data_IF_178968052937
#
_entry.id   IF_178968052937
#
_cell.length_a   1.000
_cell.length_b   1.000
_cell.length_c   1.000
_cell.angle_alpha   90.00
_cell.angle_beta   90.00
_cell.angle_gamma   90.00
#
_symmetry.space_group_name_H-M   'P 1'
#
loop_
_entity.id
_entity.type
_entity.pdbx_description
1 polymer ?
#
# COMPACT_ATOMS: atom_id res chain seq x y z
N UNK A 1 -18.55 63.41 1.80
CA UNK A 1 -18.71 63.89 0.53
C UNK A 1 -18.16 62.50 -0.66
N UNK A 2 -18.77 61.27 -0.17
CA UNK A 2 -18.81 60.01 -0.74
C UNK A 2 -18.16 60.31 -2.92
N UNK A 3 -17.41 60.04 -2.86
CA UNK A 3 -17.18 60.60 -4.44
C UNK A 3 -17.87 59.63 -5.33
N UNK A 4 -18.49 60.01 -6.42
CA UNK A 4 -19.51 59.21 -6.74
C UNK A 4 -18.72 57.79 -7.44
N UNK A 5 -17.81 58.38 -7.53
CA UNK A 5 -16.86 56.54 -8.15
C UNK A 5 -16.60 55.69 -6.91
N UNK A 6 -16.06 55.80 -5.30
CA UNK A 6 -16.33 54.80 -4.58
C UNK A 6 -17.90 54.56 -4.09
N UNK A 7 -18.86 55.22 -4.54
CA UNK A 7 -20.46 54.35 -3.99
C UNK A 7 -20.75 53.52 -4.82
N UNK A 8 -19.77 53.66 -6.91
CA UNK A 8 -20.51 52.72 -7.84
C UNK A 8 -19.66 51.54 -7.70
N UNK A 9 -18.28 51.15 -6.80
CA UNK A 9 -17.29 50.37 -6.65
C UNK A 9 -18.21 49.61 -5.92
N UNK A 10 -18.73 50.14 -4.52
CA UNK A 10 -19.23 49.51 -3.39
C UNK A 10 -20.66 48.70 -3.76
N UNK A 11 -21.62 49.70 -4.63
CA UNK A 11 -22.73 49.22 -5.08
C UNK A 11 -22.50 47.98 -6.08
N UNK A 12 -21.57 47.81 -6.96
CA UNK A 12 -20.73 46.86 -7.57
C UNK A 12 -20.69 45.40 -6.95
N UNK A 13 -19.96 45.89 -5.81
CA UNK A 13 -19.47 44.68 -5.38
C UNK A 13 -20.77 44.09 -4.43
N UNK A 14 -21.37 44.49 -3.68
CA UNK A 14 -22.97 44.34 -2.76
C UNK A 14 -23.84 43.70 -4.21
N UNK A 15 -23.99 43.94 -5.41
CA UNK A 15 -25.02 43.33 -6.37
C UNK A 15 -23.60 42.01 -6.71
N UNK A 16 -22.54 41.89 -6.59
CA UNK A 16 -22.07 40.63 -7.03
C UNK A 16 -22.10 39.83 -5.90
N UNK A 17 -21.71 40.38 -4.75
CA UNK A 17 -22.31 39.34 -3.24
C UNK A 17 -23.33 38.94 -3.24
N UNK A 18 -24.54 39.86 -3.52
CA UNK A 18 -26.04 39.25 -3.47
C UNK A 18 -26.50 38.23 -4.33
N UNK A 19 -25.54 38.32 -5.94
CA UNK A 19 -26.04 37.60 -7.24
C UNK A 19 -25.56 35.87 -6.37
N UNK A 20 -24.12 36.05 -6.07
CA UNK A 20 -23.38 34.39 -5.55
C UNK A 20 -24.23 34.31 -4.80
N UNK A 21 -24.59 34.85 -3.33
CA UNK A 21 -25.43 33.94 -2.64
C UNK A 21 -27.13 33.66 -3.06
N UNK A 22 -27.25 34.54 -4.13
CA UNK A 22 -28.92 33.87 -4.65
C UNK A 22 -28.59 32.55 -5.72
N UNK A 23 -27.57 32.70 -6.35
CA UNK A 23 -27.15 31.68 -7.08
C UNK A 23 -26.67 30.43 -6.12
N UNK A 24 -26.29 30.48 -5.27
CA UNK A 24 -26.05 29.41 -4.68
C UNK A 24 -26.82 28.63 -3.95
N UNK A 25 -27.90 29.45 -3.28
CA UNK A 25 -29.26 29.31 -3.00
C UNK A 25 -30.23 28.62 -3.37
N UNK A 26 -30.17 29.40 -5.11
CA UNK A 26 -31.15 28.62 -6.04
C UNK A 26 -30.89 27.65 -6.30
N UNK A 27 -29.65 26.64 -6.91
CA UNK A 27 -28.64 25.69 -6.51
C UNK A 27 -29.26 24.38 -6.20
N UNK A 28 -29.57 24.95 -4.71
CA UNK A 28 -29.61 23.87 -3.21
C UNK A 28 -31.35 23.68 -3.60
N UNK A 29 -31.90 24.74 -4.16
CA UNK A 29 -33.22 24.35 -4.28
C UNK A 29 -33.72 23.76 -5.36
N UNK A 30 -33.34 23.35 -6.73
CA UNK A 30 -33.10 22.85 -8.07
C UNK A 30 -32.31 22.25 -8.28
N UNK A 31 -31.98 21.06 -7.05
CA UNK A 31 -31.52 20.20 -7.36
C UNK A 31 -32.44 18.89 -7.86
N UNK A 32 -32.78 18.47 -8.89
CA UNK A 32 -33.82 17.29 -8.82
C UNK A 32 -33.20 16.08 -8.21
N UNK A 33 -33.77 15.40 -7.64
CA UNK A 33 -33.75 14.45 -6.35
C UNK A 33 -33.41 13.17 -6.77
N UNK A 34 -31.97 13.36 -7.67
CA UNK A 34 -31.01 12.04 -7.57
C UNK A 34 -30.52 11.60 -6.25
N UNK A 35 -31.62 10.24 -5.73
CA UNK A 35 -31.51 9.82 -4.62
C UNK A 35 -29.84 9.60 -4.27
N UNK A 36 -28.95 11.08 -3.74
CA UNK A 36 -27.97 10.09 -3.24
C UNK A 36 -27.96 8.60 -2.74
N UNK A 37 -27.80 7.22 -3.12
CA UNK A 37 -27.28 6.48 -2.49
C UNK A 37 -26.85 6.43 -1.29
N UNK A 38 -27.63 7.00 -0.18
CA UNK A 38 -26.96 6.62 1.23
C UNK A 38 -27.31 4.91 1.49
N UNK A 39 -26.38 4.15 1.04
CA UNK A 39 -26.20 2.58 1.79
C UNK A 39 -26.59 2.89 2.94
N UNK A 40 -27.94 3.06 2.98
CA UNK A 40 -28.41 2.53 4.34
C UNK A 40 -28.70 1.01 4.31
N UNK A 41 -28.14 0.52 5.40
CA UNK A 41 -28.17 -0.91 5.31
C UNK A 41 -29.44 -0.94 5.94
N UNK A 42 -30.01 -2.02 4.86
CA UNK A 42 -31.84 -2.03 5.06
C UNK A 42 -31.47 -3.22 6.03
N UNK A 43 -31.60 -2.94 7.70
CA UNK A 43 -31.89 -4.05 8.24
C UNK A 43 -32.62 -5.09 7.48
N UNK A 44 -32.75 -5.83 6.43
CA UNK A 44 -32.61 -7.70 6.08
C UNK A 44 -33.53 -7.76 7.17
N UNK A 45 -34.92 -8.35 7.42
CA UNK A 45 -35.32 -8.98 8.63
C UNK A 45 -34.48 -10.30 8.61
N UNK A 46 -34.56 -10.65 10.33
CA UNK A 46 -33.63 -11.40 10.49
C UNK A 46 -33.53 -13.08 9.51
N UNK A 47 -33.22 -12.90 8.51
CA UNK A 47 -32.89 -14.32 7.66
C UNK A 47 -32.33 -15.12 8.50
N UNK A 48 -33.17 -16.38 9.23
CA UNK A 48 -32.38 -17.39 9.90
C UNK A 48 -31.87 -18.19 8.43
N UNK A 49 -30.42 -18.30 7.87
CA UNK A 49 -30.01 -19.38 7.16
C UNK A 49 -29.23 -19.80 8.17
N UNK A 50 -30.82 -20.91 7.64
CA UNK A 50 -30.01 -22.41 7.76
C UNK A 50 -29.03 -23.31 6.63
N UNK A 51 -27.79 -22.99 7.44
CA UNK A 51 -26.87 -23.97 6.28
C UNK A 51 -27.94 -25.41 5.75
N UNK A 52 -28.42 -25.12 4.82
CA UNK A 52 -28.47 -26.83 4.40
C UNK A 52 -27.29 -27.40 3.75
N UNK A 53 -26.71 -28.21 4.70
CA UNK A 53 -25.97 -29.14 4.59
C UNK A 53 -26.31 -30.38 3.40
N UNK A 54 -25.81 -30.42 2.43
CA UNK A 54 -26.30 -31.66 1.55
C UNK A 54 -25.84 -32.97 2.86
N UNK A 55 -27.14 -33.45 2.39
CA UNK A 55 -27.19 -34.89 3.25
C UNK A 55 -26.00 -35.69 2.76
N UNK A 56 -25.18 -36.30 4.17
CA UNK A 56 -24.06 -36.96 3.27
C UNK A 56 -24.22 -38.00 2.68
N UNK A 57 -23.73 -37.90 1.10
CA UNK A 57 -23.98 -38.64 0.00
C UNK A 57 -23.74 -39.90 1.02
N UNK A 58 -24.28 -41.09 1.35
CA UNK A 58 -24.18 -42.52 2.36
C UNK A 58 -23.32 -43.41 1.30
N UNK A 59 -22.29 -42.87 0.83
CA UNK A 59 -21.44 -43.51 0.05
C UNK A 59 -20.09 -43.63 1.19
N UNK A 60 -19.33 -45.02 1.57
CA UNK A 60 -18.88 -45.05 2.09
C UNK A 60 -17.75 -44.56 2.07
N UNK A 61 -16.78 -44.39 2.89
CA UNK A 61 -15.19 -44.20 2.56
C UNK A 61 -14.60 -44.58 1.65
N UNK A 62 -15.07 -46.46 1.45
CA UNK A 62 -14.51 -46.90 0.20
C UNK A 62 -14.98 -46.53 -1.12
N UNK A 63 -16.10 -46.03 -1.01
CA UNK A 63 -17.02 -45.59 -1.99
C UNK A 63 -16.23 -44.15 -2.63
N UNK A 64 -16.08 -43.41 -1.83
CA UNK A 64 -15.10 -42.13 -1.76
C UNK A 64 -14.16 -42.22 -2.47
N UNK A 65 -13.10 -43.14 -1.94
CA UNK A 65 -11.84 -43.43 -2.62
C UNK A 65 -11.45 -43.89 -3.80
N UNK A 66 -12.76 -44.60 -4.28
CA UNK A 66 -13.23 -45.36 -5.87
C UNK A 66 -13.84 -43.84 -6.51
N UNK A 67 -14.47 -43.34 -6.28
CA UNK A 67 -14.74 -42.24 -7.23
C UNK A 67 -13.65 -41.19 -7.21
N UNK A 68 -12.69 -40.93 -6.13
CA UNK A 68 -11.69 -39.94 -6.27
C UNK A 68 -10.48 -40.42 -7.03
N UNK A 69 -10.23 -42.11 -7.15
CA UNK A 69 -9.10 -42.99 -8.21
C UNK A 69 -10.29 -42.47 -9.27
N UNK A 70 -11.70 -42.87 -9.57
CA UNK A 70 -11.52 -42.85 -11.10
C UNK A 70 -11.60 -41.25 -11.71
N UNK A 71 -11.84 -40.31 -10.62
CA UNK A 71 -11.20 -39.24 -11.35
C UNK A 71 -10.08 -38.77 -11.62
N UNK A 72 -9.22 -39.02 -10.52
CA UNK A 72 -7.77 -39.22 -10.96
C UNK A 72 -7.67 -39.94 -12.25
N UNK A 73 -7.83 -40.93 -12.87
CA UNK A 73 -7.99 -41.57 -13.44
C UNK A 73 -8.24 -41.36 -15.20
N UNK A 74 -9.27 -40.31 -14.97
CA UNK A 74 -10.16 -40.10 -16.44
C UNK A 74 -8.96 -38.50 -16.58
N UNK A 75 -8.06 -37.99 -15.91
CA UNK A 75 -7.16 -36.87 -15.94
C UNK A 75 -5.67 -36.98 -16.36
N UNK A 76 -5.96 -37.50 -17.99
CA UNK A 76 -4.77 -37.87 -18.80
C UNK A 76 -3.32 -37.03 -18.54
N UNK A 77 -3.52 -35.74 -17.78
CA UNK A 77 -2.24 -34.65 -18.02
C UNK A 77 -1.35 -34.33 -16.85
N UNK A 78 -1.44 -35.35 -15.88
CA UNK A 78 -0.39 -35.63 -15.10
C UNK A 78 0.51 -36.76 -14.97
N UNK A 79 1.70 -36.48 -16.04
CA UNK A 79 2.75 -36.97 -16.11
C UNK A 79 3.49 -36.78 -14.50
N UNK A 80 3.24 -38.00 -13.47
CA UNK A 80 4.42 -38.25 -12.69
C UNK A 80 5.13 -39.22 -13.25
N UNK A 81 6.89 -38.06 -13.18
CA UNK A 81 7.79 -39.13 -13.95
C UNK A 81 8.57 -39.31 -12.19
N UNK A 82 7.83 -41.11 -12.69
CA UNK A 82 8.89 -41.70 -11.55
C UNK A 82 10.18 -41.86 -11.82
N UNK A 83 11.58 -41.03 -11.46
CA UNK A 83 12.68 -41.49 -11.07
C UNK A 83 12.83 -41.96 -9.81
N UNK A 84 13.55 -43.54 -10.50
CA UNK A 84 13.82 -44.57 -9.24
C UNK A 84 14.89 -43.79 -8.53
N UNK A 85 14.00 -44.33 -7.26
CA UNK A 85 15.11 -44.16 -5.70
C UNK A 85 16.23 -45.07 -5.79
N UNK A 86 17.16 -44.66 -5.92
CA UNK A 86 18.61 -45.26 -5.16
C UNK A 86 19.06 -45.23 -4.14
N UNK A 87 18.71 -46.39 -2.84
CA UNK A 87 19.24 -46.69 -2.24
C UNK A 87 20.30 -46.32 -1.97
N UNK A 88 20.71 -45.39 -0.84
CA UNK A 88 21.73 -45.10 -0.37
C UNK A 88 22.15 -45.24 1.48
N UNK A 89 22.26 -45.78 1.68
CA UNK A 89 22.88 -46.58 3.10
C UNK A 89 22.72 -45.55 4.24
N UNK A 90 21.94 -45.85 5.31
CA UNK A 90 21.94 -44.66 6.32
C UNK A 90 23.51 -44.97 7.11
N UNK A 91 24.46 -43.51 7.02
CA UNK A 91 25.45 -43.35 7.84
C UNK A 91 25.41 -41.80 8.53
N UNK A 92 24.92 -42.37 9.66
CA UNK A 92 24.16 -41.00 10.59
C UNK A 92 25.47 -40.53 11.35
N UNK A 93 25.90 -39.39 10.01
CA UNK A 93 26.94 -38.21 11.09
C UNK A 93 25.98 -37.29 11.59
N UNK A 94 25.86 -36.70 12.44
CA UNK A 94 24.81 -35.67 13.15
C UNK A 94 25.97 -34.38 12.52
N UNK A 95 25.75 -33.64 11.43
CA UNK A 95 26.09 -32.18 11.53
C UNK A 95 24.92 -31.20 10.88
N UNK A 96 24.60 -30.58 12.08
CA UNK A 96 23.27 -29.28 11.86
C UNK A 96 22.69 -29.26 10.57
N UNK A 97 21.11 -29.25 11.19
CA UNK A 97 20.41 -28.63 10.42
C UNK A 97 20.29 -27.36 11.47
N UNK A 98 20.53 -26.24 11.27
CA UNK A 98 20.46 -25.09 11.31
C UNK A 98 18.67 -25.03 11.16
N UNK A 99 17.75 -25.12 11.53
CA UNK A 99 16.34 -24.95 11.69
C UNK A 99 16.53 -22.83 11.41
N UNK A 100 16.08 -22.51 10.70
CA UNK A 100 15.94 -21.11 9.74
C UNK A 100 14.83 -20.58 10.91
N UNK A 101 15.95 -20.05 11.79
CA UNK A 101 14.63 -19.50 12.66
C UNK A 101 14.37 -18.10 12.19
N UNK A 102 12.66 -18.47 11.63
CA UNK A 102 11.76 -17.16 11.03
C UNK A 102 12.03 -16.48 12.09
N UNK A 103 12.92 -14.97 12.53
CA UNK A 103 12.69 -14.13 13.13
C UNK A 103 11.51 -12.74 13.20
N UNK A 104 10.73 -13.43 14.27
CA UNK A 104 9.70 -12.81 14.44
C UNK A 104 10.25 -11.53 14.38
N UNK A 105 8.65 -10.83 13.79
CA UNK A 105 8.94 -8.92 13.84
C UNK A 105 9.12 -8.16 15.11
N UNK A 106 10.57 -7.45 14.79
CA UNK A 106 10.81 -6.88 15.84
C UNK A 106 10.32 -5.68 15.88
N UNK A 107 9.77 -5.58 17.04
CA UNK A 107 9.01 -3.72 17.50
C UNK A 107 9.79 -3.30 18.10
N UNK A 108 10.30 -1.79 17.90
CA UNK A 108 10.78 -1.00 18.67
C UNK A 108 10.26 -0.98 20.39
N UNK A 109 10.40 -0.48 21.72
CA UNK A 109 9.95 -0.18 22.73
C UNK A 109 9.15 1.22 22.74
N UNK A 110 7.76 1.36 22.49
CA UNK A 110 7.15 2.09 22.83
C UNK A 110 6.58 2.38 21.07
N UNK A 111 6.66 1.46 20.85
CA UNK A 111 5.25 0.63 19.03
C UNK A 111 3.99 1.62 19.51
N UNK A 112 3.87 2.57 18.33
CA UNK A 112 2.08 2.73 18.41
C UNK A 112 1.83 3.02 16.75
N UNK A 113 0.51 2.75 16.62
CA UNK A 113 0.34 2.73 15.49
C UNK A 113 0.35 4.36 14.87
N UNK A 114 1.03 4.74 13.64
CA UNK A 114 0.23 5.82 13.24
C UNK A 114 -0.77 6.25 12.94
N UNK A 115 -0.72 7.73 13.77
CA UNK A 115 -2.19 8.78 14.02
C UNK A 115 -2.08 9.93 13.11
N UNK A 116 -1.05 10.21 12.28
CA UNK A 116 -1.10 11.06 11.21
C UNK A 116 -1.89 11.27 10.25
N UNK A 117 -2.32 12.59 9.86
CA UNK A 117 -3.05 12.97 8.35
C UNK A 117 -1.75 12.62 7.40
N UNK A 118 -2.22 11.97 6.67
CA UNK A 118 -1.37 11.16 5.31
C UNK A 118 -2.48 11.41 3.83
N UNK A 119 -1.96 12.67 3.05
CA UNK A 119 -2.35 12.69 2.42
C UNK A 119 -1.93 11.88 1.12
N UNK A 120 -2.82 10.98 0.33
CA UNK A 120 -1.96 10.00 -0.62
C UNK A 120 -2.40 10.49 -1.67
N UNK A 121 -3.29 11.76 -2.04
CA UNK A 121 -3.96 12.15 -3.31
C UNK A 121 -2.59 12.91 -4.37
N UNK A 122 -2.46 12.51 -5.01
CA UNK A 122 -1.23 12.96 -6.59
C UNK A 122 -0.01 13.22 -5.54
N UNK A 123 0.56 11.96 -4.19
CA UNK A 123 1.62 11.81 -4.44
C UNK A 123 3.03 11.63 -5.44
N UNK A 124 3.93 12.37 -5.89
CA UNK A 124 5.10 11.54 -6.98
C UNK A 124 6.24 11.11 -6.08
N UNK A 125 6.81 10.36 -7.11
CA UNK A 125 8.36 10.26 -6.55
C UNK A 125 9.25 10.78 -7.93
N UNK A 126 10.30 11.72 -7.18
CA UNK A 126 11.30 11.76 -7.95
C UNK A 126 12.97 11.77 -6.90
N UNK A 127 13.74 11.74 -7.62
CA UNK A 127 15.19 11.71 -7.25
C UNK A 127 16.02 13.04 -7.68
N UNK A 128 16.36 13.51 -6.61
CA UNK A 128 16.53 14.54 -6.38
C UNK A 128 17.61 14.69 -5.30
N UNK A 129 18.97 15.19 -6.10
CA UNK A 129 20.47 15.15 -5.38
C UNK A 129 20.82 13.84 -4.55
N UNK A 130 20.53 12.74 -5.47
CA UNK A 130 20.91 11.28 -4.71
C UNK A 130 19.68 11.27 -3.50
N UNK A 131 18.87 11.58 -3.03
CA UNK A 131 17.28 11.52 -2.45
C UNK A 131 16.39 11.42 -3.32
N UNK A 132 15.48 10.20 -2.65
CA UNK A 132 14.42 10.28 -3.07
C UNK A 132 13.37 11.01 -2.28
N UNK A 133 13.08 11.85 -3.37
CA UNK A 133 11.58 12.70 -2.61
C UNK A 133 10.28 12.25 -2.76
N UNK A 134 9.60 12.32 -1.98
CA UNK A 134 7.67 12.55 -2.22
C UNK A 134 7.33 13.86 -1.87
N UNK A 135 6.68 14.26 -3.23
CA UNK A 135 6.03 15.47 -3.07
C UNK A 135 4.63 15.31 -4.06
N UNK A 136 3.80 16.26 -3.72
CA UNK A 136 2.60 17.21 -4.30
C UNK A 136 2.93 18.18 -5.42
N UNK A 137 2.53 18.26 -6.23
CA UNK A 137 2.33 19.33 -7.25
C UNK A 137 1.44 20.40 -6.76
N UNK A 138 1.83 21.62 -6.27
CA UNK A 138 0.83 22.78 -6.15
C UNK A 138 0.52 23.87 -6.75
N UNK A 139 0.19 24.47 -8.02
CA UNK A 139 -0.14 25.58 -8.38
C UNK A 139 0.26 26.65 -7.28
N UNK A 140 1.21 27.29 -7.82
CA UNK A 140 1.53 28.49 -6.55
C UNK A 140 0.64 29.67 -7.38
N UNK A 141 0.21 30.92 -7.12
CA UNK A 141 -0.49 31.83 -7.49
C UNK A 141 0.30 33.00 -6.92
N UNK A 142 1.19 33.86 -7.98
CA UNK A 142 2.59 34.31 -7.81
C UNK A 142 1.44 35.90 -8.14
N UNK A 143 1.06 37.06 -7.51
CA UNK A 143 1.09 38.06 -8.01
C UNK A 143 1.98 39.03 -8.41
N UNK A 144 2.69 39.17 -9.71
CA UNK A 144 3.82 40.36 -9.83
C UNK A 144 2.97 41.69 -10.19
N UNK A 145 3.19 42.73 -9.27
CA UNK A 145 2.97 44.14 -10.02
C UNK A 145 4.08 44.73 -10.30
N UNK A 146 3.70 45.20 -11.97
CA UNK A 146 4.87 45.27 -12.58
C UNK A 146 3.91 46.56 -13.41
N UNK A 147 4.42 48.16 -12.96
CA UNK A 147 3.56 48.99 -13.61
C UNK A 147 2.12 49.23 -14.06
N UNK A 148 1.53 49.00 -12.44
CA UNK A 148 -0.11 48.83 -12.78
C UNK A 148 -0.91 47.75 -13.66
N UNK A 149 -0.49 47.00 -14.15
CA UNK A 149 -1.55 46.12 -14.40
C UNK A 149 -0.92 44.62 -13.52
N UNK A 150 -1.98 43.69 -12.92
CA UNK A 150 -1.16 42.55 -11.80
C UNK A 150 -1.47 41.54 -13.07
N UNK A 151 -0.24 40.83 -13.12
CA UNK A 151 0.06 39.98 -14.04
C UNK A 151 -0.33 38.52 -12.93
N UNK A 152 -1.14 37.75 -13.15
CA UNK A 152 -1.29 36.47 -12.29
C UNK A 152 0.20 34.98 -12.73
N UNK A 153 0.78 35.51 -12.35
CA UNK A 153 1.79 33.57 -12.86
C UNK A 153 1.54 32.84 -12.13
N UNK A 154 1.25 31.74 -12.82
CA UNK A 154 1.21 30.56 -11.99
C UNK A 154 2.84 29.76 -12.52
N UNK A 155 2.92 29.60 -10.87
CA UNK A 155 4.24 28.66 -10.93
C UNK A 155 4.04 27.04 -10.42
N UNK A 156 4.49 26.17 -10.88
CA UNK A 156 4.10 24.89 -10.36
C UNK A 156 5.32 24.72 -8.97
N UNK A 157 4.66 24.62 -7.66
CA UNK A 157 5.35 24.68 -7.01
C UNK A 157 5.49 22.79 -6.30
N UNK A 158 6.96 22.46 -6.24
CA UNK A 158 6.77 20.92 -5.34
C UNK A 158 6.65 21.58 -3.49
N UNK A 159 5.56 20.44 -3.25
CA UNK A 159 5.57 20.32 -1.79
C UNK A 159 6.05 19.10 -0.96
N UNK A 160 6.90 19.21 -0.60
CA UNK A 160 8.19 17.66 -0.08
C UNK A 160 7.43 17.18 0.82
N UNK A 161 6.83 16.22 0.88
CA UNK A 161 6.43 15.53 2.49
C UNK A 161 7.07 14.47 2.74
N UNK A 162 8.36 14.14 2.52
CA UNK A 162 9.20 12.65 3.05
C UNK A 162 10.42 12.86 1.62
N UNK A 163 11.51 11.98 2.46
CA UNK A 163 12.64 12.19 1.85
C UNK A 163 13.39 10.84 2.09
N UNK A 164 13.75 10.12 1.25
CA UNK A 164 14.25 8.50 1.49
C UNK A 164 15.55 8.83 0.81
N UNK A 165 16.39 7.59 1.71
CA UNK A 165 17.92 8.04 1.36
C UNK A 165 17.57 6.78 0.08
N UNK A 166 18.73 7.47 -0.70
CA UNK A 166 19.20 5.99 -1.80
C UNK A 166 20.43 4.86 -1.55
N UNK A 167 20.33 4.14 -0.82
CA UNK A 167 20.99 2.75 -0.40
C UNK A 167 21.52 1.76 -1.33
N UNK A 168 22.70 1.59 -1.34
CA UNK A 168 22.97 0.26 -2.53
C UNK A 168 22.82 -1.20 -1.31
N UNK A 169 23.25 -0.87 -0.09
CA UNK A 169 23.60 -2.37 1.02
C UNK A 169 23.05 -1.93 1.78
N UNK A 170 23.24 -2.70 3.04
CA UNK A 170 22.16 -2.86 4.53
C UNK A 170 23.49 -2.59 5.10
N UNK A 171 23.40 -1.65 6.54
CA UNK A 171 23.93 -1.45 7.49
C UNK A 171 24.43 -2.34 8.86
N UNK A 172 25.38 -3.24 9.05
CA UNK A 172 25.68 -3.96 10.10
C UNK A 172 24.63 -4.38 11.04
N UNK A 173 24.07 -3.19 11.38
CA UNK A 173 23.05 -3.10 12.85
C UNK A 173 21.52 -2.94 12.05
N UNK A 174 20.75 -3.98 12.16
CA UNK A 174 19.03 -3.86 12.28
C UNK A 174 18.38 -2.85 12.68
N UNK A 175 17.36 -2.10 12.82
CA UNK A 175 16.44 -1.37 13.65
C UNK A 175 15.27 -1.55 13.56
N UNK A 176 14.36 -1.92 14.95
CA UNK A 176 13.66 -2.54 15.37
C UNK A 176 12.70 -1.16 14.38
N UNK A 177 10.78 -1.71 14.69
CA UNK A 177 10.04 -1.15 13.87
C UNK A 177 9.25 -0.31 14.57
N UNK A 178 9.26 0.80 14.77
CA UNK A 178 8.33 1.92 15.60
C UNK A 178 7.35 2.39 15.99
N UNK A 179 6.49 1.84 14.46
CA UNK A 179 5.50 2.00 13.80
C UNK A 179 4.51 1.26 13.08
N UNK A 180 3.74 1.30 13.05
CA UNK A 180 2.79 0.25 11.80
C UNK A 180 3.38 -0.03 10.17
N UNK A 181 3.49 1.83 9.88
CA UNK A 181 3.89 2.55 8.88
C UNK A 181 5.22 1.87 8.58
N UNK A 182 5.90 1.18 7.66
CA UNK A 182 7.17 0.81 6.96
C UNK A 182 7.61 1.83 5.86
N UNK A 183 7.21 1.99 5.38
CA UNK A 183 7.27 2.91 3.45
C UNK A 183 6.04 3.42 3.23
N UNK A 184 6.33 3.46 2.21
CA UNK A 184 5.16 4.49 1.00
C UNK A 184 5.03 3.57 -0.22
N UNK A 185 4.10 3.46 -0.65
CA UNK A 185 4.04 2.28 -1.94
C UNK A 185 4.00 3.48 -3.52
N UNK A 186 4.22 3.05 -4.78
CA UNK A 186 4.35 4.41 -5.73
C UNK A 186 3.28 5.09 -6.04
N UNK A 187 2.08 4.58 -5.47
CA UNK A 187 0.85 5.73 -5.48
C UNK A 187 0.61 6.20 -4.35
N UNK A 188 1.63 6.69 -3.56
CA UNK A 188 1.86 7.66 -2.57
C UNK A 188 1.22 7.51 -1.44
N UNK A 189 0.73 5.90 -1.11
CA UNK A 189 -0.51 5.56 -0.32
C UNK A 189 0.90 4.79 1.23
N UNK A 190 0.68 5.30 2.19
CA UNK A 190 1.13 4.55 3.45
C UNK A 190 1.41 2.83 3.06
N UNK A 191 2.52 2.32 3.29
CA UNK A 191 2.30 1.05 3.20
C UNK A 191 2.41 0.61 4.90
N UNK A 192 1.42 -0.35 5.38
CA UNK A 192 1.48 -1.22 7.04
C UNK A 192 1.89 -2.39 6.99
N UNK A 193 2.93 -2.38 7.88
CA UNK A 193 3.59 -3.82 7.78
C UNK A 193 2.67 -5.07 8.23
N UNK A 194 1.13 -4.70 8.56
CA UNK A 194 0.31 -5.84 8.73
C UNK A 194 -0.51 -5.94 6.97
N UNK A 195 -0.39 -5.51 6.14
CA UNK A 195 -0.81 -5.03 4.83
C UNK A 195 -0.14 -6.07 3.92
N UNK A 196 0.80 -7.27 4.54
CA UNK A 196 1.65 -8.26 3.07
C UNK A 196 0.71 -8.89 2.35
N UNK A 197 -0.52 -9.50 3.33
CA UNK A 197 -1.74 -9.69 1.85
C UNK A 197 -2.09 -9.00 1.09
N UNK A 198 -1.89 -8.21 1.00
CA UNK A 198 -2.47 -6.89 -0.31
C UNK A 198 -1.89 -6.69 -0.69
N UNK A 199 -0.71 -6.93 -0.33
CA UNK A 199 0.60 -6.99 -1.74
C UNK A 199 0.46 -7.94 -2.73
N UNK A 200 0.21 -9.44 -1.75
CA UNK A 200 0.61 -10.48 -2.43
C UNK A 200 0.11 -10.81 -3.08
N UNK A 201 -0.47 -10.40 -4.64
CA UNK A 201 -0.75 -10.50 -6.00
C UNK A 201 0.37 -9.57 -6.95
N UNK A 202 1.13 -8.80 -6.21
CA UNK A 202 2.22 -8.79 -7.26
C UNK A 202 3.55 -9.79 -7.36
N UNK A 203 3.77 -10.03 -8.74
CA UNK A 203 5.05 -10.76 -8.73
C UNK A 203 6.51 -10.01 -7.91
N UNK A 204 7.70 -10.98 -8.14
CA UNK A 204 8.79 -10.89 -7.66
C UNK A 204 9.51 -9.81 -8.43
N UNK A 205 9.35 -9.08 -9.24
CA UNK A 205 9.70 -7.98 -10.19
C UNK A 205 8.67 -6.93 -10.25
N UNK A 206 7.66 -6.63 -9.48
CA UNK A 206 6.59 -5.89 -9.06
C UNK A 206 7.46 -5.10 -8.55
N UNK A 207 8.14 -3.76 -8.49
CA UNK A 207 8.19 -2.48 -7.14
C UNK A 207 6.91 -2.56 -6.60
N UNK A 208 6.59 -2.33 -5.48
CA UNK A 208 5.52 -2.28 -4.54
C UNK A 208 5.40 -0.83 -4.15
N UNK A 209 6.94 -0.24 -3.78
CA UNK A 209 7.18 1.07 -2.80
C UNK A 209 8.40 1.37 -2.54
N UNK A 210 8.57 2.16 -1.69
CA UNK A 210 9.70 2.35 -0.43
C UNK A 210 10.17 2.00 0.23
N UNK A 211 10.35 1.08 1.56
CA UNK A 211 10.49 1.87 2.95
C UNK A 211 11.12 2.74 3.47
N UNK A 212 10.97 3.01 4.78
CA UNK A 212 11.54 4.15 5.20
C UNK A 212 12.98 4.45 5.51
N UNK A 213 13.59 3.09 5.22
CA UNK A 213 15.28 2.79 5.71
C UNK A 213 15.28 3.49 4.13
N UNK A 214 14.88 3.46 2.81
CA UNK A 214 14.93 3.67 1.31
C UNK A 214 15.55 2.39 0.62
N UNK A 215 15.46 1.38 0.81
CA UNK A 215 14.94 0.12 0.27
C UNK A 215 13.76 -0.09 -0.04
N UNK A 216 13.89 -0.68 -1.79
CA UNK A 216 12.53 -1.07 -2.61
C UNK A 216 12.03 -2.12 -1.98
N UNK A 217 10.58 -2.52 -2.00
CA UNK A 217 9.67 -3.37 -1.61
C UNK A 217 8.96 -3.52 -2.88
N UNK A 218 9.84 -5.11 -3.13
CA UNK A 218 9.20 -5.60 -4.61
C UNK A 218 8.19 -7.25 -3.71
N UNK A 219 7.56 -7.81 -4.87
CA UNK A 219 6.31 -8.28 -4.63
C UNK A 219 6.90 -9.52 -3.80
N UNK A 220 5.96 -10.68 -4.15
CA UNK A 220 6.32 -11.91 -3.44
C UNK A 220 7.11 -12.52 -4.20
N UNK A 221 8.26 -13.39 -3.40
CA UNK A 221 9.36 -14.20 -3.97
C UNK A 221 9.74 -14.83 -3.00
N UNK A 222 10.01 -16.47 -3.54
CA UNK A 222 10.63 -17.70 -3.30
C UNK A 222 12.20 -17.19 -2.75
N UNK A 223 12.15 -15.74 -2.97
CA UNK A 223 14.14 -16.04 -2.77
C UNK A 223 14.19 -15.75 -1.04
N UNK A 224 15.35 -16.41 -0.78
CA UNK A 224 15.92 -16.64 0.86
C UNK A 224 16.45 -15.33 0.76
N UNK A 225 15.36 -14.44 1.84
CA UNK A 225 15.65 -13.42 2.57
C UNK A 225 16.47 -13.47 4.11
N UNK A 226 17.04 -12.77 4.26
CA UNK A 226 17.83 -12.75 5.74
C UNK A 226 16.43 -12.15 6.64
N UNK A 227 16.92 -11.81 7.94
CA UNK A 227 16.57 -12.11 9.23
C UNK A 227 15.03 -10.45 9.27
N UNK A 228 15.13 -9.76 8.14
CA UNK A 228 14.16 -8.35 8.03
C UNK A 228 13.31 -9.03 7.06
N UNK A 229 13.62 -9.62 5.79
CA UNK A 229 12.77 -9.80 4.85
C UNK A 229 13.44 -9.45 3.25
N UNK A 230 14.87 -8.87 3.49
CA UNK A 230 15.33 -8.80 2.38
C UNK A 230 16.36 -9.76 1.83
N UNK A 231 16.90 -9.10 0.65
CA UNK A 231 18.47 -10.02 -0.14
C UNK A 231 19.20 -8.85 -0.93
N UNK A 232 20.44 -9.24 -0.62
CA UNK A 232 21.48 -8.67 -1.98
C UNK A 232 21.55 -8.82 -2.86
N UNK A 233 21.00 -8.13 -4.09
CA UNK A 233 20.84 -9.04 -5.66
C UNK A 233 21.36 -7.99 -6.62
N UNK A 234 22.28 -8.61 -7.35
CA UNK A 234 23.37 -7.82 -8.01
C UNK A 234 24.00 -6.66 -7.70
N UNK A 235 24.17 -6.50 -6.21
CA UNK A 235 24.70 -5.42 -5.53
C UNK A 235 24.07 -4.36 -4.41
N UNK A 236 22.67 -4.48 -5.04
CA UNK A 236 21.43 -3.88 -4.27
C UNK A 236 20.48 -4.86 -3.73
N UNK A 237 20.53 -3.56 -2.33
CA UNK A 237 19.96 -4.45 -1.28
C UNK A 237 18.08 -4.50 -1.36
N UNK A 238 17.27 -5.04 -1.00
CA UNK A 238 15.88 -5.09 -1.61
C UNK A 238 15.22 -5.76 -1.00
N UNK A 239 14.02 -5.57 -0.30
CA UNK A 239 12.82 -6.22 0.58
C UNK A 239 11.67 -7.33 -0.38
N UNK A 240 11.66 -8.34 -0.16
CA UNK A 240 10.31 -9.52 -0.85
C UNK A 240 9.41 -9.69 0.12
N UNK A 241 8.40 -9.66 -0.33
CA UNK A 241 7.09 -10.22 0.18
C UNK A 241 7.53 -12.02 0.18
N UNK A 242 6.94 -12.46 1.30
CA UNK A 242 6.36 -13.90 1.38
C UNK A 242 5.17 -14.25 1.96
N UNK A 243 4.81 -15.04 0.98
CA UNK A 243 3.58 -15.74 1.63
C UNK A 243 2.93 -16.53 2.87
N UNK A 244 4.39 -17.19 3.27
CA UNK A 244 4.62 -17.51 4.54
C UNK A 244 4.77 -16.64 5.38
N UNK A 245 4.65 -15.59 5.42
CA UNK A 245 4.85 -14.42 6.50
C UNK A 245 4.19 -13.70 6.37
N UNK A 246 3.22 -13.18 7.08
CA UNK A 246 2.00 -12.04 7.76
C UNK A 246 2.46 -10.55 7.86
N UNK A 247 4.03 -10.20 8.14
CA UNK A 247 4.10 -9.43 7.78
C UNK A 247 5.30 -8.60 6.36
N UNK A 248 5.44 -7.66 6.29
CA UNK A 248 5.76 -6.93 4.89
C UNK A 248 7.69 -6.73 5.49
N UNK A 249 8.06 -6.52 6.47
CA UNK A 249 9.18 -6.59 7.13
C UNK A 249 9.41 -6.88 8.63
N UNK A 250 10.32 -7.62 8.98
CA UNK A 250 10.22 -7.96 10.25
C UNK A 250 11.48 -6.92 11.51
N UNK A 251 12.24 -6.35 9.91
CA UNK A 251 13.08 -4.86 10.96
C UNK A 251 12.98 -4.24 10.09
N UNK A 252 13.98 -2.73 10.05
CA UNK A 252 14.95 -2.21 8.98
C UNK A 252 16.09 -2.36 8.81
N UNK A 253 16.60 -2.58 8.12
CA UNK A 253 18.52 -2.97 7.54
C UNK A 253 19.48 -2.15 7.23
N UNK A 254 18.23 -0.76 7.89
CA UNK A 254 19.15 0.80 7.58
C UNK A 254 18.07 1.33 8.45
N UNK A 255 18.85 2.36 9.10
CA UNK A 255 17.99 3.53 10.03
C UNK A 255 16.91 4.03 8.98
N UNK A 256 15.76 3.83 9.84
CA UNK A 256 14.73 4.41 9.14
C UNK A 256 14.32 5.97 8.99
N UNK A 257 13.88 6.71 8.20
CA UNK A 257 13.64 8.53 8.53
C UNK A 257 12.47 7.91 9.17
N UNK A 258 11.67 8.97 9.78
CA UNK A 258 10.75 9.50 10.69
C UNK A 258 9.72 10.05 9.25
N UNK A 259 8.77 9.78 9.30
CA UNK A 259 7.02 10.47 9.18
C UNK A 259 6.64 11.69 9.98
#
# INVERSE_FOLDING_TARGET
MFRTRDFILFFTAIVFLVTAIGVTSFKKSISPSSPAQVQQFVDDEEKDYVAVVNEDSGLSREERLKAMKEKISKDSSLKLTNSPEVDEEENVSSEDEEVVAISGLQKCSGYRPFQGEWSFSKLEFDVVEGSRIVFEEVLSESSVRASGTAVVEQEVKRDVYLQLPIRSGPVANTSCIATDVIGVAQDGSLIRNTEAKLYGVFGPDTLVGYALDGFPIYGVSDVQTDNCGGVSIAGQYQYFLNNSRETVLNCFSAPPVSI
#
